data_IF_675482939676
#
_entry.id   IF_675482939676
#
_cell.length_a   1.000
_cell.length_b   1.000
_cell.length_c   1.000
_cell.angle_alpha   90.00
_cell.angle_beta   90.00
_cell.angle_gamma   90.00
#
_symmetry.space_group_name_H-M   'P 1'
#
loop_
_entity.id
_entity.type
_entity.pdbx_description
1 polymer ?
#
# COMPACT_ATOMS: atom_id res chain seq x y z
N UNK A 1 10.54 -4.80 4.26
CA UNK A 1 9.85 -5.12 4.98
C UNK A 1 10.36 -6.13 5.96
N UNK A 2 9.72 -5.41 7.37
CA UNK A 2 10.41 -6.33 8.24
C UNK A 2 8.97 -6.96 9.13
N UNK A 3 9.50 -8.27 9.32
CA UNK A 3 8.25 -8.81 9.78
C UNK A 3 7.12 -8.60 9.18
N UNK A 4 5.91 -8.88 9.14
CA UNK A 4 4.46 -8.28 9.01
C UNK A 4 4.03 -7.38 8.08
N UNK A 5 5.23 -6.34 8.50
CA UNK A 5 5.22 -4.89 8.83
C UNK A 5 5.98 -4.37 7.18
N UNK A 6 5.04 -3.84 6.30
CA UNK A 6 5.96 -3.15 4.57
C UNK A 6 5.79 -1.63 4.92
N UNK A 7 7.12 -0.74 4.58
CA UNK A 7 7.06 0.53 4.59
C UNK A 7 7.24 0.50 3.30
N UNK A 8 6.65 1.71 2.15
CA UNK A 8 6.69 1.63 1.82
C UNK A 8 6.89 3.43 1.81
N UNK A 9 8.12 4.44 0.85
CA UNK A 9 8.69 5.48 0.47
C UNK A 9 8.50 5.85 -0.66
N UNK A 10 7.90 7.05 -1.32
CA UNK A 10 8.19 7.92 -2.74
C UNK A 10 9.32 8.83 -2.23
N UNK A 11 9.63 9.13 -3.04
CA UNK A 11 10.74 10.04 -3.24
C UNK A 11 10.43 11.08 -4.61
N UNK A 12 11.00 12.46 -4.99
CA UNK A 12 10.53 13.21 -6.11
C UNK A 12 8.95 13.38 -6.68
N UNK A 13 8.63 13.57 -7.68
CA UNK A 13 7.23 14.21 -8.27
C UNK A 13 6.27 12.82 -8.73
N UNK A 14 5.47 12.39 -8.24
CA UNK A 14 4.70 11.79 -8.87
C UNK A 14 3.11 11.41 -8.43
N UNK A 15 2.60 11.52 -9.31
CA UNK A 15 1.17 11.84 -8.78
C UNK A 15 -0.22 10.75 -9.37
N UNK A 16 -1.03 10.78 -8.54
CA UNK A 16 -2.25 9.83 -8.89
C UNK A 16 -1.76 8.32 -9.20
N UNK A 17 -0.63 8.05 -7.83
CA UNK A 17 -0.74 6.79 -8.57
C UNK A 17 -0.94 5.83 -7.41
N UNK A 18 -1.19 4.37 -7.71
CA UNK A 18 -1.47 3.63 -7.01
C UNK A 18 -0.22 1.92 -7.12
N UNK A 19 -0.87 1.30 -5.59
CA UNK A 19 0.13 0.20 -5.42
C UNK A 19 -0.65 -1.12 -5.51
N UNK A 20 -0.47 -1.91 -6.12
CA UNK A 20 -0.84 -3.49 -6.11
C UNK A 20 -0.09 -4.29 -5.29
N UNK A 21 -1.17 -5.17 -4.70
CA UNK A 21 0.18 -5.69 -3.62
C UNK A 21 -0.48 -6.97 -4.57
N UNK A 22 0.25 -7.66 -5.01
CA UNK A 22 -0.52 -8.98 -6.07
C UNK A 22 -0.34 -10.04 -5.07
N UNK A 23 -1.55 -10.77 -5.49
CA UNK A 23 -1.83 -11.87 -4.82
C UNK A 23 -2.13 -11.89 -3.40
N UNK A 24 -2.58 -10.77 -2.42
CA UNK A 24 -2.54 -10.62 -1.32
C UNK A 24 -4.04 -10.06 -1.29
N UNK A 25 -5.15 -10.59 -0.69
CA UNK A 25 -6.32 -10.41 -0.68
C UNK A 25 -7.48 -9.25 0.27
N UNK A 26 -6.23 -9.65 1.23
CA UNK A 26 -6.52 -9.07 2.74
C UNK A 26 -5.25 -8.28 3.38
N UNK A 27 -5.29 -7.37 3.97
CA UNK A 27 -4.33 -6.71 5.15
C UNK A 27 -4.63 -6.64 6.05
N UNK A 28 -3.83 -6.66 7.29
CA UNK A 28 -4.46 -6.75 8.71
C UNK A 28 -4.53 -5.03 9.08
N UNK A 29 -4.03 -4.08 8.20
CA UNK A 29 -4.14 -2.23 8.59
C UNK A 29 -3.13 -1.74 7.72
N UNK A 30 -3.50 -0.56 7.70
CA UNK A 30 -2.44 0.69 7.46
C UNK A 30 -2.86 1.80 7.67
N UNK A 31 -1.37 2.44 7.57
CA UNK A 31 -1.10 3.89 7.55
C UNK A 31 -1.28 4.87 6.82
N UNK A 32 -1.44 6.16 6.58
CA UNK A 32 -1.54 7.02 5.35
C UNK A 32 -2.05 6.60 4.05
N UNK A 33 -3.16 5.93 3.95
CA UNK A 33 -3.84 5.73 2.46
C UNK A 33 -5.22 5.26 2.65
N UNK A 34 -5.75 5.02 1.63
CA UNK A 34 -7.24 3.96 1.25
C UNK A 34 -6.59 2.74 0.40
N UNK A 35 -7.33 1.81 0.51
CA UNK A 35 -7.22 0.84 -0.14
C UNK A 35 -8.45 -0.07 -0.37
N UNK A 36 -8.56 -0.80 -1.55
CA UNK A 36 -9.54 -1.29 -2.44
C UNK A 36 -8.91 -3.07 -2.48
N UNK A 37 -10.09 -3.81 -2.70
CA UNK A 37 -9.98 -5.11 -3.33
C UNK A 37 -9.78 -5.57 -4.75
N UNK A 38 -9.14 -6.25 -5.41
CA UNK A 38 -9.14 -6.70 -6.22
C UNK A 38 -9.23 -7.79 -6.80
N UNK A 39 -9.34 -7.92 -8.24
CA UNK A 39 -8.88 -9.77 -8.55
C UNK A 39 -7.64 -9.95 -8.51
N UNK A 40 -6.57 -9.11 -8.75
CA UNK A 40 -4.86 -9.33 -8.73
C UNK A 40 -4.45 -8.87 -7.00
N UNK A 41 -5.54 -8.41 -6.05
CA UNK A 41 -5.29 -8.09 -4.88
C UNK A 41 -5.46 -6.93 -4.57
N UNK A 42 -4.75 -6.45 -3.18
CA UNK A 42 -5.35 -4.91 -2.52
C UNK A 42 -4.71 -3.68 -3.17
N UNK A 43 -5.62 -3.25 -3.82
CA UNK A 43 -5.13 -1.77 -4.55
C UNK A 43 -4.82 -0.60 -3.36
N UNK A 44 -3.47 -0.17 -3.07
CA UNK A 44 -3.82 0.81 -2.43
C UNK A 44 -3.15 2.21 -3.10
N UNK A 45 -4.41 3.47 -2.62
CA UNK A 45 -3.87 4.56 -2.53
C UNK A 45 -3.35 5.48 -1.33
N UNK A 46 -2.15 6.22 -1.83
CA UNK A 46 -1.40 7.02 -1.16
C UNK A 46 -1.70 8.04 -0.47
N UNK A 47 -1.63 8.78 0.97
CA UNK A 47 -2.37 9.98 1.26
C UNK A 47 -1.11 11.08 1.45
N UNK A 48 0.23 10.39 1.27
CA UNK A 48 1.65 11.18 1.76
C UNK A 48 2.55 10.38 0.71
N UNK A 49 3.60 10.73 1.12
CA UNK A 49 5.11 9.99 0.58
C UNK A 49 5.88 8.90 1.50
N UNK A 50 4.84 8.45 2.54
CA UNK A 50 5.31 7.41 3.16
C UNK A 50 3.77 6.73 3.21
N UNK A 51 3.97 5.39 3.88
CA UNK A 51 2.78 4.00 4.32
C UNK A 51 3.41 2.86 4.46
N UNK A 52 2.85 3.01 5.44
CA UNK A 52 2.72 1.31 6.57
C UNK A 52 1.81 0.40 5.87
N UNK A 53 1.98 -0.96 5.84
CA UNK A 53 1.15 -1.85 5.57
C UNK A 53 1.25 -2.99 6.54
N UNK A 54 0.46 -3.70 7.21
CA UNK A 54 0.85 -4.76 7.76
C UNK A 54 -0.04 -6.23 7.57
N UNK A 55 0.48 -6.35 6.78
CA UNK A 55 0.13 -8.11 6.03
C UNK A 55 -0.59 -8.77 7.06
#
# INVERSE_FOLDING_TARGET
>A
RVGNTITVKGNGEARNWTLCLRNIQKIGGMKCGSHMGSELGVVITPQGSELTITL
#
